data_IF_067930040370
#
_entry.id   IF_067930040370
#
_cell.length_a   1.000
_cell.length_b   1.000
_cell.length_c   1.000
_cell.angle_alpha   90.00
_cell.angle_beta   90.00
_cell.angle_gamma   90.00
#
_symmetry.space_group_name_H-M   'P 1'
#
loop_
_entity.id
_entity.type
_entity.pdbx_description
1 polymer ?
#
# COMPACT_ATOMS: atom_id res chain seq x y z
N UNK A 1 -10.49 -7.81 -9.37
CA UNK A 1 -10.85 -8.57 -8.18
C UNK A 1 -11.44 -7.94 -7.09
N UNK A 2 -12.23 -8.30 -6.21
CA UNK A 2 -12.95 -7.80 -4.87
C UNK A 2 -11.95 -8.03 -3.59
N UNK A 3 -10.88 -6.79 -3.45
CA UNK A 3 -9.66 -6.72 -2.33
C UNK A 3 -10.18 -7.24 -0.78
N UNK A 4 -11.39 -7.55 -0.81
CA UNK A 4 -12.30 -7.53 0.49
C UNK A 4 -11.46 -9.42 1.12
N UNK A 5 -10.95 -10.37 0.27
CA UNK A 5 -11.33 -11.67 0.52
C UNK A 5 -10.02 -12.42 0.28
N UNK A 6 -8.74 -11.64 -0.03
CA UNK A 6 -7.69 -12.36 -0.27
C UNK A 6 -6.76 -13.18 0.14
N UNK A 7 -6.92 -12.63 2.05
CA UNK A 7 -7.03 -13.07 3.04
C UNK A 7 -8.12 -13.66 4.01
N UNK A 8 -8.12 -14.85 4.22
CA UNK A 8 -9.52 -15.31 4.34
C UNK A 8 -9.76 -14.94 6.17
N UNK A 9 -9.30 -13.63 6.57
CA UNK A 9 -9.18 -13.06 7.97
C UNK A 9 -9.16 -12.12 7.81
N UNK A 10 -9.71 -11.22 8.88
CA UNK A 10 -10.12 -9.56 8.77
C UNK A 10 -9.18 -9.13 8.97
N UNK A 11 -8.46 -7.83 8.20
CA UNK A 11 -7.21 -7.20 8.11
C UNK A 11 -6.96 -6.73 9.36
N UNK A 12 -5.68 -6.38 9.95
CA UNK A 12 -5.31 -6.31 11.32
C UNK A 12 -5.59 -4.77 11.57
N UNK A 13 -6.47 -4.36 12.87
CA UNK A 13 -6.39 -2.89 13.25
C UNK A 13 -5.55 -2.62 14.20
N UNK A 14 -5.12 -1.60 13.66
CA UNK A 14 -3.93 -0.82 14.65
C UNK A 14 -4.81 -0.03 15.76
N UNK A 15 -4.16 -0.59 17.01
CA UNK A 15 -4.50 -0.12 18.27
C UNK A 15 -3.20 0.59 19.39
N UNK A 16 -3.93 1.12 20.34
CA UNK A 16 -2.47 1.66 20.82
C UNK A 16 -1.28 1.03 21.38
N UNK A 17 -1.74 -0.41 21.47
CA UNK A 17 -0.36 -1.70 22.21
C UNK A 17 -0.35 -2.78 21.12
N UNK A 18 -0.69 -2.92 19.80
CA UNK A 18 -0.10 -3.75 19.27
C UNK A 18 0.83 -3.36 17.71
N UNK A 19 1.47 -2.02 17.81
CA UNK A 19 2.04 -1.62 16.80
C UNK A 19 3.00 -2.80 16.27
N UNK A 20 4.13 -3.11 16.66
CA UNK A 20 4.98 -4.30 16.17
C UNK A 20 4.44 -5.62 15.52
N UNK A 21 3.12 -6.16 15.85
CA UNK A 21 1.94 -7.14 15.45
C UNK A 21 1.66 -6.36 14.40
N UNK A 22 0.47 -5.59 14.19
CA UNK A 22 0.36 -5.32 12.95
C UNK A 22 1.15 -4.58 12.22
N UNK A 23 2.45 -3.93 12.39
CA UNK A 23 3.18 -3.91 11.15
C UNK A 23 4.09 -5.00 10.56
N UNK A 24 4.22 -6.18 11.75
CA UNK A 24 4.83 -7.30 10.98
C UNK A 24 3.71 -8.05 10.31
N UNK A 25 2.48 -7.39 9.77
CA UNK A 25 1.04 -8.05 9.62
C UNK A 25 1.14 -7.24 7.89
N UNK A 26 1.06 -5.96 8.44
CA UNK A 26 0.65 -5.50 6.84
C UNK A 26 1.85 -4.88 6.34
N UNK A 27 3.13 -5.58 6.39
CA UNK A 27 4.20 -6.03 5.72
C UNK A 27 4.46 -7.22 4.91
N UNK A 28 3.87 -8.14 5.51
CA UNK A 28 3.30 -9.55 4.84
C UNK A 28 2.56 -9.26 3.69
N UNK A 29 1.22 -7.96 3.82
CA UNK A 29 -0.15 -7.98 3.03
C UNK A 29 0.84 -6.92 2.09
N UNK A 30 1.63 -6.25 2.18
CA UNK A 30 2.27 -5.32 1.06
C UNK A 30 2.89 -5.64 0.42
N UNK A 31 3.59 -6.92 1.23
CA UNK A 31 4.74 -7.80 0.10
C UNK A 31 4.01 -8.36 -0.65
N UNK A 32 3.02 -9.32 -0.54
CA UNK A 32 1.81 -10.10 -1.13
C UNK A 32 1.26 -9.02 -1.92
N UNK A 33 0.88 -8.25 -1.91
CA UNK A 33 0.44 -6.89 -2.82
C UNK A 33 0.70 -6.71 -3.93
N UNK A 34 2.07 -6.50 -3.48
CA UNK A 34 3.06 -6.00 -4.52
C UNK A 34 2.98 -4.50 -4.03
N UNK A 35 2.99 -3.98 -3.32
CA UNK A 35 3.03 -2.71 -2.97
C UNK A 35 4.39 -2.10 -2.17
N UNK A 36 4.77 -2.91 -1.17
CA UNK A 36 6.06 -2.46 -0.19
C UNK A 36 7.06 -1.57 -1.01
N UNK A 37 7.27 -1.93 -2.51
CA UNK A 37 8.69 -1.11 -2.15
C UNK A 37 7.83 0.59 -2.24
N UNK A 38 6.88 0.88 -2.76
CA UNK A 38 6.44 1.49 -3.43
C UNK A 38 5.98 2.68 -1.98
N UNK A 39 5.27 1.92 -0.99
CA UNK A 39 5.35 2.10 0.71
C UNK A 39 7.24 2.97 1.12
N UNK A 40 7.92 1.75 0.72
CA UNK A 40 9.63 2.16 1.34
C UNK A 40 9.97 3.52 0.47
N UNK A 41 9.58 3.24 -1.06
CA UNK A 41 10.65 3.88 -1.07
C UNK A 41 10.28 5.28 -1.86
N UNK A 42 8.80 5.28 -1.85
CA UNK A 42 7.62 6.44 -2.06
C UNK A 42 7.97 6.45 -3.93
N UNK A 43 7.52 7.55 -4.22
CA UNK A 43 7.10 8.08 -5.68
C UNK A 43 7.97 9.10 -5.75
N UNK A 44 8.85 9.12 -6.74
CA UNK A 44 10.04 10.16 -7.46
C UNK A 44 9.11 11.15 -8.58
N UNK A 45 9.64 12.19 -8.23
CA UNK A 45 8.96 13.23 -9.25
C UNK A 45 9.20 12.80 -10.49
N UNK A 46 8.32 13.14 -11.77
CA UNK A 46 8.69 13.10 -12.80
C UNK A 46 9.12 14.73 -13.74
N UNK A 47 10.33 14.43 -14.06
CA UNK A 47 10.79 15.56 -15.23
C UNK A 47 9.85 16.21 -16.10
N UNK A 48 9.83 17.52 -16.47
CA UNK A 48 9.06 18.14 -17.38
C UNK A 48 8.98 17.56 -18.96
N UNK A 49 10.35 17.45 -19.04
CA UNK A 49 10.81 16.59 -20.31
C UNK A 49 9.96 15.23 -20.48
N UNK A 50 9.48 14.50 -19.25
CA UNK A 50 9.52 13.21 -19.23
C UNK A 50 8.71 12.46 -20.62
N UNK A 51 9.08 11.33 -20.82
CA UNK A 51 8.61 10.35 -21.97
C UNK A 51 7.30 9.72 -21.85
N UNK A 52 6.57 9.56 -22.42
CA UNK A 52 5.26 8.64 -22.24
C UNK A 52 5.43 7.64 -21.49
N UNK A 53 6.55 7.08 -22.01
CA UNK A 53 7.08 5.57 -21.07
C UNK A 53 7.12 5.91 -19.53
N UNK A 54 7.96 6.63 -19.06
CA UNK A 54 8.32 7.30 -17.72
C UNK A 54 6.90 7.79 -17.18
N UNK A 55 6.10 8.50 -17.85
CA UNK A 55 4.75 8.79 -17.59
C UNK A 55 3.16 8.01 -17.25
N UNK A 56 4.19 6.75 -17.85
CA UNK A 56 2.81 5.43 -17.70
C UNK A 56 3.66 4.51 -16.59
N UNK A 57 4.52 4.35 -16.09
CA UNK A 57 5.19 4.03 -15.58
C UNK A 57 5.11 4.75 -13.68
N UNK A 58 5.11 6.22 -14.16
CA UNK A 58 4.24 6.47 -12.51
C UNK A 58 2.95 6.44 -12.00
N UNK A 59 2.38 6.78 -13.41
CA UNK A 59 0.79 6.22 -13.07
C UNK A 59 0.55 4.75 -12.44
N UNK A 60 1.63 3.57 -13.33
CA UNK A 60 1.43 2.65 -12.40
C UNK A 60 1.59 2.62 -11.02
N UNK A 61 2.82 3.27 -10.95
CA UNK A 61 3.48 3.12 -8.94
C UNK A 61 2.29 3.75 -8.48
N UNK A 62 1.75 5.03 -9.00
CA UNK A 62 0.46 5.82 -8.30
C UNK A 62 -0.37 5.00 -8.13
N UNK A 63 -1.22 3.63 -8.45
CA UNK A 63 -1.84 3.04 -8.54
C UNK A 63 -1.55 1.80 -7.07
N UNK A 64 -0.30 1.57 -7.10
CA UNK A 64 0.42 0.58 -5.93
C UNK A 64 0.31 1.33 -4.47
N UNK A 65 0.69 2.68 -5.07
CA UNK A 65 0.43 3.81 -3.69
C UNK A 65 -0.87 3.71 -3.28
N UNK A 66 -1.79 4.13 -3.41
CA UNK A 66 -3.40 4.90 -3.30
C UNK A 66 -4.19 3.22 -2.84
N UNK A 67 -3.40 2.46 -3.60
CA UNK A 67 -3.75 0.66 -2.90
C UNK A 67 -3.09 0.15 -1.60
N UNK A 68 -1.97 0.61 -1.35
CA UNK A 68 -1.42 0.43 0.19
C UNK A 68 -1.57 1.27 1.23
N UNK A 69 -2.24 2.39 0.60
CA UNK A 69 -3.49 3.94 1.51
C UNK A 69 -4.60 3.31 1.56
N UNK A 70 -4.99 2.22 0.95
CA UNK A 70 -6.32 1.97 0.83
C UNK A 70 -6.16 0.80 2.01
N UNK A 71 -5.49 -0.06 2.16
CA UNK A 71 -5.31 -1.05 3.30
C UNK A 71 -4.52 -0.35 4.59
N UNK A 72 -3.80 0.27 4.75
CA UNK A 72 -3.80 1.29 5.72
C UNK A 72 -4.79 2.06 6.47
N UNK A 73 -5.59 2.59 5.34
CA UNK A 73 -6.74 3.05 6.24
C UNK A 73 -8.12 1.86 6.44
N UNK A 74 -8.24 1.17 5.93
CA UNK A 74 -8.96 -0.44 6.67
C UNK A 74 -8.14 -1.04 7.45
N UNK A 75 -7.10 -0.89 8.07
CA UNK A 75 -6.47 -1.32 9.40
C UNK A 75 -6.21 -0.27 10.34
N UNK A 76 -6.59 0.96 10.15
CA UNK A 76 -6.88 2.16 11.30
C UNK A 76 -8.20 2.51 11.85
N UNK A 77 -8.27 2.30 13.09
CA UNK A 77 -9.65 2.38 14.00
C UNK A 77 -10.39 3.70 13.35
N UNK A 78 -11.72 4.27 12.72
CA UNK A 78 -12.55 5.19 12.34
C UNK A 78 -12.85 5.20 13.94
N UNK A 79 -12.50 5.84 14.66
CA UNK A 79 -12.62 6.62 16.11
C UNK A 79 -13.81 7.53 15.54
#
# INVERSE_FOLDING_TARGET
ENLNNSFGGKLPVLDSSNWDCWNKQMKVIFGFQEVQEVVETGIGDLAADATDAQRQARRALKKKDFKAMFFIHQCVDLV
#
